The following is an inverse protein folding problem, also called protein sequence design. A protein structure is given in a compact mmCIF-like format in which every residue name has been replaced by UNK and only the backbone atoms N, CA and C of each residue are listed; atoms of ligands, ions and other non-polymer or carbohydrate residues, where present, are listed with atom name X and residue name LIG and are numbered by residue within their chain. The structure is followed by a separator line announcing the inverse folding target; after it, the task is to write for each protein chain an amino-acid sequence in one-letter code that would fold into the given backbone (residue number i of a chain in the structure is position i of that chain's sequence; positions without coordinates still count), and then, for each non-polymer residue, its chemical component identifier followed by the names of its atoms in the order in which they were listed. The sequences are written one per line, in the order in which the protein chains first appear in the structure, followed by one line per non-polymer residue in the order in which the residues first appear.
data_IF_596857846838
#
_entry.id   IF_596857846838
#
_cell.length_a   1.000
_cell.length_b   1.000
_cell.length_c   1.000
_cell.angle_alpha   90.00
_cell.angle_beta   90.00
_cell.angle_gamma   90.00
#
_symmetry.space_group_name_H-M   'P 1'
#
loop_
_entity.id
_entity.type
_entity.pdbx_description
1 polymer ?
#
# COMPACT_ATOMS: atom_id res chain seq x y z
N UNK A 1 1.85 -6.09 -1.85
CA UNK A 1 1.26 -5.08 -1.01
C UNK A 1 1.95 -3.70 -1.76
N UNK A 2 1.28 -3.16 -2.81
CA UNK A 2 1.89 -1.78 -3.53
C UNK A 2 2.36 -0.85 -2.28
N UNK A 3 2.56 0.51 -2.59
CA UNK A 3 3.36 1.51 -2.07
C UNK A 3 2.77 2.64 -1.99
N UNK A 4 2.76 3.02 -0.75
CA UNK A 4 2.04 4.44 -0.78
C UNK A 4 2.87 5.20 -0.85
N UNK A 5 2.84 5.92 -1.73
CA UNK A 5 3.67 7.68 -2.13
C UNK A 5 2.76 8.86 -0.99
N UNK A 6 1.82 8.75 -0.99
CA UNK A 6 1.14 10.11 -0.77
C UNK A 6 0.22 9.64 0.25
N UNK A 7 -0.06 10.46 1.10
CA UNK A 7 -1.39 10.59 1.81
C UNK A 7 -1.96 12.00 1.95
N UNK A 8 -2.87 12.54 1.42
CA UNK A 8 -3.72 13.93 1.68
C UNK A 8 -2.47 15.15 1.12
N UNK A 9 -2.40 16.21 2.32
CA UNK A 9 -1.11 17.07 2.07
C UNK A 9 0.43 16.45 3.33
N UNK A 10 0.50 15.45 2.99
CA UNK A 10 1.47 14.81 4.74
C UNK A 10 2.58 14.69 3.98
N UNK A 11 4.05 15.31 4.52
CA UNK A 11 4.76 15.16 4.05
C UNK A 11 5.84 13.44 3.70
N UNK A 12 6.51 12.95 2.69
CA UNK A 12 6.31 11.92 2.07
C UNK A 12 7.84 11.94 1.74
N UNK A 13 8.26 10.39 2.17
CA UNK A 13 10.04 10.00 2.04
C UNK A 13 10.24 9.95 0.25
N UNK A 14 9.21 9.90 -0.05
CA UNK A 14 9.07 9.54 -1.84
C UNK A 14 9.48 10.33 -2.02
N UNK A 15 9.08 11.77 -2.06
CA UNK A 15 9.01 13.31 -2.36
C UNK A 15 10.50 13.91 -2.15
N UNK A 16 11.54 13.35 -1.45
CA UNK A 16 12.76 13.56 -1.30
C UNK A 16 13.72 12.34 -2.92
N UNK A 17 13.59 11.35 -2.48
CA UNK A 17 13.99 9.98 -3.00
C UNK A 17 13.07 9.01 -3.94
N UNK A 18 12.53 9.36 -4.60
CA UNK A 18 11.20 8.05 -5.21
C UNK A 18 12.15 6.55 -5.44
N UNK A 19 13.01 6.75 -6.18
CA UNK A 19 13.99 5.89 -6.34
C UNK A 19 14.40 4.71 -5.58
N UNK A 20 15.20 5.99 -4.49
CA UNK A 20 15.79 5.13 -3.65
C UNK A 20 14.73 4.67 -2.63
N UNK A 21 13.62 5.63 -2.16
CA UNK A 21 12.73 4.85 -0.96
C UNK A 21 11.29 3.56 -1.78
N UNK A 22 11.59 3.53 -2.67
CA UNK A 22 11.06 2.54 -3.89
C UNK A 22 11.34 1.20 -3.43
N UNK A 23 13.01 1.11 -3.97
CA UNK A 23 13.77 0.18 -3.99
C UNK A 23 13.69 -0.24 -2.38
N UNK A 24 14.15 0.94 -1.26
CA UNK A 24 14.14 0.48 0.12
C UNK A 24 13.16 -0.34 0.38
N UNK A 25 11.73 0.32 0.35
CA UNK A 25 10.76 -0.43 0.84
C UNK A 25 10.46 -1.97 0.26
N UNK A 26 11.08 -2.23 -0.56
CA UNK A 26 10.72 -3.86 -1.45
C UNK A 26 11.75 -4.75 -0.82
N UNK A 27 12.98 -4.23 -0.61
CA UNK A 27 14.04 -4.89 0.00
C UNK A 27 13.82 -5.26 1.52
N UNK A 28 13.42 -3.99 2.37
CA UNK A 28 12.70 -4.18 3.53
C UNK A 28 12.38 -5.30 3.63
N UNK A 29 10.50 -5.32 2.81
CA UNK A 29 9.42 -6.08 2.85
C UNK A 29 10.31 -7.52 2.74
N UNK A 30 10.46 -7.29 1.99
CA UNK A 30 11.55 -8.92 1.31
C UNK A 30 12.32 -9.78 2.68
N UNK A 31 13.36 -8.87 3.49
CA UNK A 31 13.95 -9.24 3.92
C UNK A 31 13.05 -9.29 5.62
N UNK A 32 12.31 -8.68 5.63
CA UNK A 32 11.23 -8.71 7.17
C UNK A 32 10.28 -9.73 7.06
N UNK A 33 10.09 -10.19 5.60
CA UNK A 33 8.89 -11.24 6.03
C UNK A 33 9.86 -12.99 5.76
N UNK A 34 11.14 -12.68 5.70
CA UNK A 34 11.97 -13.89 5.68
C UNK A 34 12.51 -14.34 6.81
N UNK A 35 12.74 -13.11 7.94
CA UNK A 35 13.07 -13.48 8.60
C UNK A 35 11.75 -13.72 9.99
N UNK A 36 10.69 -12.94 9.62
CA UNK A 36 9.29 -13.21 10.55
C UNK A 36 8.87 -14.65 10.09
N UNK A 37 9.15 -15.62 8.41
CA UNK A 37 8.59 -16.41 8.55
C UNK A 37 9.72 -17.58 9.71
N UNK A 38 11.12 -17.10 8.91
CA UNK A 38 11.66 -18.64 9.65
C UNK A 38 11.69 -18.35 11.09
N UNK A 39 11.37 -17.37 11.73
CA UNK A 39 11.23 -17.17 13.38
C UNK A 39 9.90 -18.02 13.59
N UNK A 40 9.21 -17.76 12.68
CA UNK A 40 7.66 -18.98 12.88
C UNK A 40 7.70 -20.04 12.68
N UNK A 41 8.86 -20.05 11.94
CA UNK A 41 9.23 -21.86 10.96
C UNK A 41 9.82 -22.55 12.67
N UNK A 42 10.66 -22.08 12.94
CA UNK A 42 11.90 -22.48 13.76
C UNK A 42 10.91 -22.83 15.49
N UNK A 43 9.96 -21.68 15.76
CA UNK A 43 9.05 -21.83 16.93
C UNK A 43 7.62 -23.08 16.78
N UNK A 44 7.20 -23.23 15.49
CA UNK A 44 6.71 -24.46 15.53
C UNK A 44 7.50 -25.67 15.44
N UNK A 45 8.36 -25.77 15.23
CA UNK A 45 9.32 -27.02 15.12
C UNK A 45 9.65 -26.91 16.69
N UNK A 46 10.15 -25.82 17.25
CA UNK A 46 10.39 -26.39 18.36
C UNK A 46 9.35 -26.46 19.55
N UNK A 47 8.29 -26.45 19.60
CA UNK A 47 7.01 -26.18 20.44
C UNK A 47 6.63 -28.07 19.85
N UNK A 48 6.55 -28.72 18.33
CA UNK A 48 6.26 -29.90 17.93
C UNK A 48 8.01 -30.73 18.97
N UNK A 49 8.55 -30.20 18.84
CA UNK A 49 9.66 -30.85 19.92
C UNK A 49 9.65 -30.93 21.09
N UNK A 50 8.75 -30.41 21.53
CA UNK A 50 8.51 -30.11 22.81
C UNK A 50 6.92 -31.02 22.96
N UNK A 51 5.98 -31.11 22.15
CA UNK A 51 5.29 -32.27 22.17
C UNK A 51 5.69 -33.98 22.33
N UNK A 52 7.06 -33.61 21.28
CA UNK A 52 7.34 -35.15 20.99
C UNK A 52 8.06 -35.91 22.07
N UNK A 53 8.76 -34.53 23.25
CA UNK A 53 9.53 -34.95 24.21
C UNK A 53 8.64 -35.43 25.88
N UNK A 54 7.55 -35.17 25.70
CA UNK A 54 6.37 -35.84 26.35
C UNK A 54 6.06 -37.28 26.37
N UNK A 55 6.26 -37.37 25.14
CA UNK A 55 5.75 -38.99 24.66
C UNK A 55 6.67 -40.03 24.83
N UNK A 56 8.50 -39.63 24.18
CA UNK A 56 9.71 -40.75 24.24
C UNK A 56 10.46 -39.77 25.42
N UNK A 57 10.57 -40.23 26.56
CA UNK A 57 11.67 -40.13 27.64
C UNK A 57 12.60 -41.15 27.58
N UNK A 58 13.24 -41.15 26.67
CA UNK A 58 14.63 -41.73 26.67
C UNK A 58 16.01 -41.03 26.39
N UNK A 59 17.32 -40.44 26.23
CA UNK A 59 17.96 -39.76 25.18
C UNK A 59 18.74 -41.02 24.61
N UNK A 60 18.44 -40.84 23.24
CA UNK A 60 19.88 -41.85 22.43
C UNK A 60 20.84 -40.66 22.15
N UNK A 61 21.94 -40.81 22.19
CA UNK A 61 23.03 -39.77 21.76
C UNK A 61 23.29 -39.45 20.70
N UNK A 62 22.49 -40.37 19.40
CA UNK A 62 22.46 -40.27 18.15
C UNK A 62 21.95 -39.05 16.77
N UNK A 63 21.21 -38.86 17.81
CA UNK A 63 20.27 -37.92 17.71
C UNK A 63 20.87 -36.43 17.30
N UNK A 64 22.33 -35.79 18.25
CA UNK A 64 22.74 -34.40 17.62
C UNK A 64 23.60 -34.97 16.26
N UNK A 65 23.82 -36.05 16.14
CA UNK A 65 24.62 -36.32 15.00
C UNK A 65 23.86 -35.81 14.06
N UNK A 66 22.72 -36.10 13.56
CA UNK A 66 22.12 -36.30 12.40
C UNK A 66 21.11 -34.55 12.23
N UNK A 67 20.96 -33.66 13.45
CA UNK A 67 20.79 -32.49 13.08
C UNK A 67 21.78 -31.27 12.76
N UNK A 68 23.27 -31.68 13.13
CA UNK A 68 24.38 -30.90 12.52
C UNK A 68 24.33 -30.81 10.67
N UNK A 69 24.24 -32.24 10.63
CA UNK A 69 24.29 -32.06 9.55
C UNK A 69 23.15 -31.62 8.45
N UNK A 70 21.98 -31.81 8.86
CA UNK A 70 20.77 -30.97 8.10
C UNK A 70 21.23 -29.68 7.89
N UNK A 71 21.37 -28.80 9.37
CA UNK A 71 22.26 -27.39 8.83
C UNK A 71 23.10 -27.26 8.27
N UNK A 72 24.01 -28.18 7.93
CA UNK A 72 25.22 -27.57 6.91
C UNK A 72 24.96 -27.95 5.77
N UNK A 73 23.46 -28.72 5.34
CA UNK A 73 23.11 -28.88 4.03
C UNK A 73 22.14 -28.17 3.63
N UNK A 74 21.33 -27.05 4.56
CA UNK A 74 20.69 -25.61 3.82
C UNK A 74 21.26 -24.68 4.02
N UNK A 75 22.70 -24.65 4.51
CA UNK A 75 23.61 -23.56 4.30
C UNK A 75 24.11 -23.43 3.14
N UNK A 76 24.53 -24.97 2.37
CA UNK A 76 25.09 -25.03 0.59
C UNK A 76 23.85 -24.89 0.09
N UNK A 77 22.80 -24.53 -0.03
CA UNK A 77 21.69 -24.26 -0.91
C UNK A 77 21.48 -22.41 -1.18
N UNK A 78 21.75 -22.03 -0.75
CA UNK A 78 22.07 -20.46 -0.74
C UNK A 78 23.27 -19.52 -1.70
N UNK A 79 24.08 -20.79 -2.03
CA UNK A 79 24.95 -20.19 -2.80
C UNK A 79 25.20 -20.38 -4.08
N UNK A 80 24.18 -20.69 -4.83
CA UNK A 80 23.79 -20.89 -6.18
C UNK A 80 22.70 -20.19 -6.85
N UNK A 81 22.82 -18.67 -7.52
CA UNK A 81 22.10 -18.11 -8.08
C UNK A 81 21.83 -16.51 -7.12
N UNK A 82 22.69 -16.12 -7.13
CA UNK A 82 22.82 -14.44 -6.97
C UNK A 82 24.32 -13.40 -7.12
N UNK A 83 24.63 -14.16 -8.28
CA UNK A 83 25.88 -13.32 -8.84
C UNK A 83 25.50 -12.23 -10.01
N UNK A 84 25.19 -10.94 -9.66
CA UNK A 84 25.26 -10.07 -10.55
C UNK A 84 24.47 -8.79 -9.87
N UNK A 85 25.12 -7.54 -9.47
CA UNK A 85 24.70 -6.23 -9.09
C UNK A 85 24.72 -5.93 -7.33
N UNK A 86 25.60 -6.66 -6.73
CA UNK A 86 25.50 -6.50 -5.22
C UNK A 86 26.96 -5.46 -5.37
N UNK A 87 27.05 -4.21 -5.72
CA UNK A 87 27.59 -2.63 -5.34
C UNK A 87 28.00 -3.12 -3.19
N UNK A 88 28.62 -2.47 -3.06
CA UNK A 88 29.47 -3.08 -1.66
C UNK A 88 28.40 -2.25 -0.60
N UNK A 89 28.15 -3.02 0.34
CA UNK A 89 27.18 -2.46 2.04
C UNK A 89 27.51 -0.81 2.28
N UNK A 90 27.07 0.12 2.42
CA UNK A 90 27.03 0.89 3.12
C UNK A 90 26.39 0.84 4.77
N UNK A 91 26.96 0.87 5.27
CA UNK A 91 26.34 0.27 6.75
C UNK A 91 24.94 1.20 7.29
N UNK A 92 24.17 1.16 7.64
CA UNK A 92 23.32 1.13 8.40
C UNK A 92 23.36 2.53 9.27
N UNK A 93 22.36 3.44 8.30
CA UNK A 93 22.36 4.92 9.01
C UNK A 93 21.15 4.96 9.64
N UNK A 94 21.98 5.52 11.39
CA UNK A 94 20.70 5.81 12.27
C UNK A 94 19.79 6.82 11.97
N UNK A 95 18.81 6.92 11.49
CA UNK A 95 17.10 7.57 11.66
C UNK A 95 15.96 7.03 10.41
N UNK A 96 16.92 6.12 9.84
CA UNK A 96 15.72 5.07 9.01
C UNK A 96 14.65 4.35 9.95
N UNK A 97 13.55 4.36 10.36
CA UNK A 97 11.94 3.98 10.55
C UNK A 97 12.23 2.46 10.84
N UNK A 98 12.44 1.87 11.55
CA UNK A 98 13.13 0.35 11.98
C UNK A 98 11.43 -0.11 11.86
N UNK A 99 11.30 -1.40 11.06
CA UNK A 99 10.28 -2.32 10.90
C UNK A 99 10.76 -3.49 11.51
N UNK A 100 10.58 -3.96 12.33
CA UNK A 100 10.70 -5.07 13.05
C UNK A 100 8.85 -6.09 13.45
N UNK A 101 8.24 -6.59 12.62
CA UNK A 101 7.38 -7.63 13.22
C UNK A 101 7.29 -8.50 13.77
N UNK A 102 6.46 -8.05 14.69
CA UNK A 102 6.13 -9.01 16.07
C UNK A 102 5.11 -10.35 15.74
N UNK A 103 5.03 -11.44 16.75
CA UNK A 103 4.18 -12.37 16.38
C UNK A 103 3.53 -11.93 17.88
N UNK A 104 2.13 -11.42 17.91
CA UNK A 104 0.81 -10.73 19.08
C UNK A 104 0.63 -11.84 19.45
N UNK A 105 0.10 -12.85 18.43
CA UNK A 105 -0.03 -14.22 18.60
C UNK A 105 0.23 -15.22 17.89
N UNK A 106 0.40 -16.29 18.41
CA UNK A 106 1.00 -17.41 17.70
C UNK A 106 -0.42 -17.84 16.24
N UNK A 107 -0.06 -17.56 15.03
CA UNK A 107 -0.60 -18.14 14.03
C UNK A 107 -0.81 -19.74 13.65
N UNK A 108 -1.49 -20.25 13.29
CA UNK A 108 -1.43 -21.92 12.81
C UNK A 108 -1.49 -21.99 11.63
N UNK A 109 -1.55 -20.83 11.08
CA UNK A 109 -1.49 -21.60 9.71
C UNK A 109 -0.56 -20.52 8.53
N UNK A 110 0.21 -20.64 7.66
CA UNK A 110 0.91 -19.49 7.10
C UNK A 110 0.53 -17.87 6.29
N UNK A 111 -1.16 -18.54 6.05
CA UNK A 111 -1.86 -17.74 5.96
C UNK A 111 -2.41 -17.09 6.99
N UNK A 112 -2.44 -17.03 7.73
CA UNK A 112 -2.69 -16.00 9.06
C UNK A 112 -1.32 -15.29 9.22
N UNK A 113 0.01 -15.83 9.26
CA UNK A 113 1.08 -15.52 9.41
C UNK A 113 1.02 -13.71 8.45
N UNK A 114 0.55 -14.54 7.03
CA UNK A 114 1.14 -13.65 6.26
C UNK A 114 0.08 -12.10 6.22
N UNK A 115 -0.78 -12.66 7.02
CA UNK A 115 -1.77 -11.46 7.19
C UNK A 115 -1.79 -10.40 8.51
N UNK A 116 -0.96 -11.12 9.42
CA UNK A 116 -0.20 -10.42 10.65
C UNK A 116 0.92 -9.55 10.27
N UNK A 117 1.46 -9.77 9.14
CA UNK A 117 2.37 -9.25 8.61
C UNK A 117 2.42 -8.35 7.69
N UNK A 118 1.52 -8.64 6.75
CA UNK A 118 0.48 -7.41 6.08
C UNK A 118 -0.06 -6.37 6.83
N UNK A 119 -0.28 -6.37 8.09
CA UNK A 119 -1.25 -5.69 8.87
C UNK A 119 -0.22 -4.88 9.12
N UNK A 120 1.07 -5.41 10.06
CA UNK A 120 1.92 -4.70 10.92
C UNK A 120 2.76 -3.64 9.44
N UNK A 121 2.74 -4.43 8.34
CA UNK A 121 3.71 -3.33 7.30
C UNK A 121 2.78 -2.36 7.10
N UNK A 122 1.37 -2.51 6.78
CA UNK A 122 0.37 -1.41 6.72
C UNK A 122 0.22 -0.53 7.96
N UNK A 123 0.42 -0.34 8.64
CA UNK A 123 0.53 0.59 9.67
C UNK A 123 2.08 1.16 9.87
N UNK A 124 3.26 0.68 9.08
CA UNK A 124 4.46 0.94 9.02
C UNK A 124 4.84 1.79 7.84
N UNK A 125 4.10 1.38 6.88
CA UNK A 125 4.18 2.18 5.52
C UNK A 125 3.02 3.35 5.77
N UNK A 126 2.01 3.56 6.31
CA UNK A 126 1.44 4.87 7.20
C UNK A 126 2.49 5.82 7.66
N UNK A 127 3.61 5.28 8.77
CA UNK A 127 4.27 6.13 8.73
C UNK A 127 5.73 6.23 8.18
N UNK A 128 5.34 5.56 7.28
CA UNK A 128 6.98 6.05 6.11
C UNK A 128 6.46 6.87 5.04
N UNK A 129 5.15 6.75 4.40
CA UNK A 129 4.53 7.99 4.19
C UNK A 129 4.07 9.25 4.78
N UNK A 130 4.20 9.22 6.13
CA UNK A 130 3.83 10.55 6.53
C UNK A 130 5.17 10.94 7.06
N UNK A 131 6.53 10.38 7.11
CA UNK A 131 7.53 11.29 7.82
C UNK A 131 9.10 11.46 7.23
N UNK A 132 9.65 12.06 7.14
CA UNK A 132 11.03 12.36 6.56
C UNK A 132 12.42 12.53 8.11
N UNK A 133 13.62 12.27 7.73
CA UNK A 133 14.38 12.65 8.46
C UNK A 133 14.46 13.58 9.48
N UNK A 134 13.89 15.02 8.89
CA UNK A 134 13.64 16.09 10.02
C UNK A 134 12.06 16.25 10.32
N UNK A 135 11.37 15.88 9.17
CA UNK A 135 9.75 16.19 9.79
C UNK A 135 9.03 14.68 9.84
N UNK A 136 7.25 15.02 10.56
CA UNK A 136 6.80 14.40 10.90
C UNK A 136 5.14 15.01 10.48
N UNK A 137 4.44 14.01 10.09
CA UNK A 137 2.97 15.15 10.17
C UNK A 137 1.87 13.93 10.95
N UNK A 138 1.47 14.55 11.65
CA UNK A 138 0.52 13.06 12.33
C UNK A 138 -0.92 12.86 11.98
N UNK A 139 -0.81 11.73 11.97
CA UNK A 139 -1.71 10.82 11.07
C UNK A 139 -2.95 10.75 12.08
N UNK A 140 -3.88 10.99 11.50
CA UNK A 140 -5.21 10.56 12.26
C UNK A 140 -5.67 9.05 12.29
N UNK A 141 -6.13 8.75 13.62
CA UNK A 141 -6.43 7.54 13.98
C UNK A 141 -7.36 6.71 12.91
N UNK A 142 -8.28 7.28 12.23
CA UNK A 142 -9.10 7.15 11.15
C UNK A 142 -8.32 6.15 9.91
N UNK A 143 -7.22 6.97 9.64
CA UNK A 143 -6.44 6.37 8.59
C UNK A 143 -5.87 4.51 8.56
N UNK A 144 -5.43 4.29 10.01
CA UNK A 144 -5.13 2.97 10.21
C UNK A 144 -6.78 1.71 10.25
N UNK A 145 -7.25 2.20 10.25
CA UNK A 145 -8.74 1.29 10.24
C UNK A 145 -9.38 1.77 8.45
N UNK A 146 -8.71 2.56 7.78
CA UNK A 146 -9.47 2.84 6.58
C UNK A 146 -9.43 1.78 5.60
N UNK A 147 -10.52 1.02 5.10
CA UNK A 147 -11.11 -0.10 4.60
C UNK A 147 -10.14 -0.15 2.98
N UNK A 148 -10.52 1.19 2.22
CA UNK A 148 -10.46 1.56 1.73
C UNK A 148 -8.70 1.33 0.67
N UNK A 149 -8.44 2.44 2.02
CA UNK A 149 -6.92 2.28 1.81
C UNK A 149 -5.74 0.83 2.47
N UNK A 150 -6.30 -0.34 3.20
CA UNK A 150 -5.78 -1.06 3.18
C UNK A 150 -5.99 -2.40 2.04
N UNK A 151 -7.49 -1.86 1.40
CA UNK A 151 -8.04 -2.72 0.29
C UNK A 151 -6.99 -1.99 -0.96
N UNK A 152 -6.04 -0.68 -1.51
CA UNK A 152 -5.15 -0.84 -2.39
C UNK A 152 -3.54 -1.44 -2.12
N UNK A 153 -3.53 -1.18 -0.46
CA UNK A 153 -2.63 -1.20 -0.20
C UNK A 153 -2.23 -2.95 -0.46
N UNK A 154 -2.81 -3.41 0.49
CA UNK A 154 -3.01 -5.11 0.64
C UNK A 154 -2.88 -5.97 -0.60
N UNK A 155 -3.80 -5.62 -1.36
CA UNK A 155 -4.23 -6.59 -2.47
C UNK A 155 -3.93 -6.28 -3.67
N UNK A 156 -3.02 -5.76 -3.99
CA UNK A 156 -2.47 -5.18 -5.21
C UNK A 156 -0.93 -5.53 -5.16
N UNK A 157 0.17 -5.84 -6.12
CA UNK A 157 1.43 -6.14 -6.05
C UNK A 157 2.13 -4.77 -5.52
N UNK A 158 2.84 -5.30 -4.97
CA UNK A 158 4.50 -3.93 -4.88
C UNK A 158 4.51 -2.96 -5.96
N UNK A 159 4.66 -3.47 -7.07
CA UNK A 159 5.05 -2.89 -8.28
C UNK A 159 3.95 -1.22 -8.48
N UNK A 160 2.73 -1.52 -7.71
CA UNK A 160 1.58 -0.16 -7.90
C UNK A 160 1.78 1.06 -6.71
N UNK A 161 1.85 2.03 -7.46
CA UNK A 161 2.18 3.11 -6.49
C UNK A 161 0.64 3.58 -6.46
N UNK A 162 1.10 4.25 -4.91
CA UNK A 162 -0.60 4.83 -4.42
C UNK A 162 -0.67 5.86 -3.80
N UNK A 163 -1.32 7.22 -4.61
CA UNK A 163 -1.50 8.23 -4.27
C UNK A 163 -2.55 8.41 -3.06
N UNK A 164 -2.73 8.40 -2.20
CA UNK A 164 -4.53 8.33 -1.17
C UNK A 164 -4.84 9.81 -1.20
N UNK A 165 -5.72 10.45 -1.68
CA UNK A 165 -6.52 11.71 -1.73
C UNK A 165 -5.32 12.71 -1.57
N UNK A 166 -4.53 13.01 -3.00
CA UNK A 166 -3.42 13.98 -2.58
C UNK A 166 -3.95 15.52 -2.90
N UNK A 167 -3.08 16.26 -2.36
CA UNK A 167 -3.74 17.75 -2.32
C UNK A 167 -2.77 18.18 -3.15
N UNK A 168 -3.38 18.75 -4.58
CA UNK A 168 -2.64 19.79 -5.57
C UNK A 168 -1.82 20.90 -5.24
N UNK A 169 -1.34 21.79 -5.64
CA UNK A 169 -1.16 23.04 -5.75
C UNK A 169 -1.89 23.54 -7.15
N UNK A 170 -2.82 24.18 -7.74
CA UNK A 170 -2.81 24.35 -8.80
C UNK A 170 -3.44 25.90 -9.08
N UNK A 171 -2.27 26.65 -9.64
CA UNK A 171 -2.63 28.44 -10.20
C UNK A 171 -3.42 28.86 -8.95
N UNK A 172 -2.70 28.56 -7.43
CA UNK A 172 -2.82 29.27 -6.10
C UNK A 172 -4.08 28.42 -5.59
N UNK A 173 -4.82 27.77 -6.23
CA UNK A 173 -5.45 27.47 -5.72
C UNK A 173 -5.41 25.46 -5.04
N UNK A 174 -6.02 25.50 -4.03
CA UNK A 174 -5.71 24.11 -3.14
C UNK A 174 -7.22 23.02 -3.25
N UNK A 175 -6.53 21.76 -4.19
CA UNK A 175 -7.61 20.97 -4.45
C UNK A 175 -6.76 19.86 -3.78
N UNK A 176 -8.57 19.21 -2.96
CA UNK A 176 -7.96 17.37 -2.69
C UNK A 176 -8.65 16.93 -3.79
N UNK A 177 -7.73 15.54 -4.17
CA UNK A 177 -7.65 14.60 -5.63
C UNK A 177 -8.78 13.65 -4.86
N UNK A 178 -9.20 13.01 -6.06
CA UNK A 178 -9.26 11.11 -5.98
C UNK A 178 -8.46 10.55 -5.71
N UNK A 179 -7.99 9.10 -5.33
CA UNK A 179 -7.16 8.33 -5.27
C UNK A 179 -6.74 8.12 -6.42
N UNK A 180 -5.36 8.13 -7.16
CA UNK A 180 -4.44 7.89 -7.83
C UNK A 180 -3.62 6.91 -8.30
N UNK A 181 -3.88 5.85 -8.84
CA UNK A 181 -3.44 4.60 -8.67
C UNK A 181 -2.53 4.44 -9.93
N UNK A 182 -1.23 4.04 -9.86
CA UNK A 182 -0.11 4.05 -10.90
C UNK A 182 0.38 2.53 -11.08
N UNK A 183 -0.51 1.94 -12.09
CA UNK A 183 0.23 0.51 -12.46
C UNK A 183 1.22 0.57 -13.33
N UNK A 184 1.52 -0.53 -13.66
CA UNK A 184 2.63 -0.96 -14.88
C UNK A 184 1.68 -0.59 -16.20
N UNK A 185 0.64 -0.31 -16.06
CA UNK A 185 0.17 -0.14 -17.75
C UNK A 185 -1.01 1.33 -17.75
N UNK A 186 -1.37 1.86 -16.79
CA UNK A 186 -1.97 2.79 -16.99
C UNK A 186 -1.78 3.57 -15.61
N UNK A 187 -1.89 5.17 -15.33
CA UNK A 187 -2.31 6.02 -14.00
C UNK A 187 -3.97 5.47 -14.24
N UNK A 188 -4.39 5.35 -12.82
CA UNK A 188 -5.59 5.05 -12.71
C UNK A 188 -6.00 6.55 -11.77
N UNK A 189 -6.82 6.79 -12.10
CA UNK A 189 -7.53 8.36 -11.28
C UNK A 189 -9.16 7.21 -10.46
N UNK A 190 -9.51 6.67 -9.21
CA UNK A 190 -10.23 6.17 -8.67
C UNK A 190 -11.30 6.90 -7.73
N UNK A 191 -12.48 6.69 -7.57
CA UNK A 191 -13.14 7.12 -6.36
C UNK A 191 -14.04 5.97 -6.41
N UNK A 192 -14.47 5.40 -4.95
CA UNK A 192 -15.22 4.74 -4.23
C UNK A 192 -16.81 5.32 -4.28
N UNK A 193 -17.55 4.74 -4.71
CA UNK A 193 -18.96 4.85 -4.41
C UNK A 193 -19.99 3.73 -3.39
N UNK A 194 -19.98 3.23 -2.68
CA UNK A 194 -20.50 2.61 -1.92
C UNK A 194 -21.11 3.33 -0.32
N UNK A 195 -22.32 2.56 -0.17
CA UNK A 195 -23.24 3.18 0.87
C UNK A 195 -23.71 1.39 1.21
N UNK A 196 -25.40 0.99 0.73
CA UNK A 196 -26.07 0.43 1.39
C UNK A 196 -25.85 -0.70 0.38
N UNK A 197 -25.92 -1.90 0.76
CA UNK A 197 -25.68 -3.20 0.16
C UNK A 197 -26.96 -3.79 -0.68
N UNK A 198 -26.47 -3.93 -2.33
CA UNK A 198 -27.18 -4.15 -2.89
C UNK A 198 -27.47 -2.78 -3.70
N UNK A 199 -27.62 -1.59 -3.12
CA UNK A 199 -27.53 -0.70 -3.57
C UNK A 199 -27.68 -0.39 -5.34
N UNK A 200 -28.39 0.52 -5.83
CA UNK A 200 -28.75 0.56 -7.99
C UNK A 200 -28.59 2.28 -7.60
N UNK A 201 -26.94 2.64 -8.52
CA UNK A 201 -27.07 3.91 -8.89
C UNK A 201 -27.20 4.43 -10.22
N UNK A 202 -28.00 5.31 -10.28
CA UNK A 202 -28.30 5.63 -11.44
C UNK A 202 -27.73 7.16 -11.88
N UNK A 203 -26.70 6.72 -12.80
CA UNK A 203 -25.63 7.41 -13.86
C UNK A 203 -26.10 8.47 -14.38
N UNK A 204 -25.97 9.76 -14.33
CA UNK A 204 -26.60 10.86 -14.84
C UNK A 204 -25.45 12.05 -15.45
N UNK A 205 -25.49 12.79 -16.57
CA UNK A 205 -24.81 13.82 -16.55
C UNK A 205 -25.32 15.41 -15.79
N UNK A 206 -25.91 15.33 -14.78
CA UNK A 206 -26.73 16.29 -14.13
C UNK A 206 -25.57 16.15 -13.17
N UNK A 207 -25.79 17.32 -11.69
CA UNK A 207 -24.69 17.03 -11.06
C UNK A 207 -25.01 16.40 -9.66
N UNK A 208 -26.49 15.75 -9.99
CA UNK A 208 -26.93 14.39 -8.91
C UNK A 208 -27.04 13.65 -9.70
N UNK A 209 -26.79 12.41 -8.72
CA UNK A 209 -27.73 10.84 -9.38
C UNK A 209 -28.57 10.44 -8.46
N UNK A 210 -29.36 9.56 -8.87
CA UNK A 210 -30.17 8.84 -7.90
C UNK A 210 -29.91 7.31 -7.26
N UNK A 211 -29.46 7.14 -5.90
CA UNK A 211 -29.48 6.81 -5.50
C UNK A 211 -30.68 5.28 -4.78
N UNK A 212 -31.32 3.99 -5.51
CA UNK A 212 -32.19 3.52 -4.96
C UNK A 212 -32.09 2.31 -3.41
N UNK A 213 -31.89 2.05 -2.66
CA UNK A 213 -31.87 0.98 -2.05
C UNK A 213 -33.28 0.25 -1.70
N UNK A 214 -33.88 -0.80 -2.23
CA UNK A 214 -34.93 -0.65 -1.64
C UNK A 214 -36.41 -0.24 -2.00
N UNK A 215 -37.31 1.01 -1.49
CA UNK A 215 -38.17 1.66 -1.37
C UNK A 215 -37.35 3.09 -1.50
N UNK A 216 -36.06 3.12 -0.94
CA UNK A 216 -36.23 4.49 -0.85
C UNK A 216 -35.08 4.92 -1.91
N UNK A 217 -35.59 6.04 -2.47
CA UNK A 217 -34.63 6.61 -3.22
C UNK A 217 -34.15 7.81 -2.78
N UNK A 218 -32.46 7.75 -2.72
CA UNK A 218 -32.14 9.58 -2.46
C UNK A 218 -31.14 9.90 -3.26
N UNK A 219 -31.00 11.27 -3.20
CA UNK A 219 -30.02 12.03 -4.31
C UNK A 219 -28.96 12.37 -3.82
N UNK A 220 -27.79 12.00 -4.59
CA UNK A 220 -26.27 12.05 -4.30
C UNK A 220 -25.47 12.63 -5.21
N UNK A 221 -24.46 13.50 -5.06
CA UNK A 221 -23.52 14.10 -5.89
C UNK A 221 -22.62 13.52 -6.96
N UNK A 222 -22.59 13.72 -7.89
CA UNK A 222 -21.99 12.82 -9.02
C UNK A 222 -20.93 12.60 -8.63
N UNK A 223 -20.28 11.32 -8.33
CA UNK A 223 -18.60 11.08 -8.20
C UNK A 223 -17.86 11.63 -9.33
N UNK A 224 -18.60 11.37 -10.38
CA UNK A 224 -17.67 11.77 -11.99
C UNK A 224 -16.85 12.99 -12.00
N UNK A 225 -17.44 14.00 -11.59
CA UNK A 225 -17.60 15.54 -11.41
C UNK A 225 -15.59 15.56 -10.67
N UNK A 226 -15.51 15.06 -9.10
CA UNK A 226 -14.26 14.75 -8.59
C UNK A 226 -13.13 14.17 -9.31
N UNK A 227 -13.60 13.04 -10.01
CA UNK A 227 -13.09 12.35 -10.86
C UNK A 227 -12.48 12.92 -12.11
N UNK A 228 -13.27 13.73 -12.42
CA UNK A 228 -12.98 14.46 -13.90
C UNK A 228 -11.76 15.35 -13.44
N UNK A 229 -12.55 15.95 -12.53
CA UNK A 229 -11.25 17.12 -12.28
C UNK A 229 -9.81 16.86 -11.73
N UNK A 230 -9.87 15.23 -11.20
CA UNK A 230 -8.23 14.62 -10.91
C UNK A 230 -8.00 14.42 -11.93
N UNK A 231 -8.64 13.58 -13.10
CA UNK A 231 -8.18 13.42 -14.44
C UNK A 231 -7.44 14.67 -14.83
N UNK A 232 -8.23 15.68 -15.09
CA UNK A 232 -7.51 16.84 -16.09
C UNK A 232 -6.32 17.50 -15.78
N UNK A 233 -6.49 17.57 -14.33
CA UNK A 233 -5.21 18.42 -13.37
C UNK A 233 -3.94 17.18 -13.40
N UNK A 234 -3.91 15.94 -13.50
CA UNK A 234 -2.87 14.44 -13.75
C UNK A 234 -2.35 14.77 -15.07
N UNK A 235 -3.56 14.90 -15.79
CA UNK A 235 -2.99 14.58 -17.50
C UNK A 235 -2.43 16.63 -17.65
N UNK A 236 -2.72 17.06 -17.32
CA UNK A 236 -1.53 18.05 -17.21
C UNK A 236 -0.16 18.07 -16.49
N UNK A 237 -0.03 17.79 -16.15
CA UNK A 237 0.96 17.31 -15.28
C UNK A 237 2.11 16.34 -15.30
N UNK A 238 0.84 15.13 -15.72
CA UNK A 238 1.87 14.21 -16.65
C UNK A 238 2.60 14.96 -17.95
N UNK A 239 1.73 15.63 -18.90
CA UNK A 239 1.74 16.20 -19.90
C UNK A 239 3.50 17.18 -20.56
N UNK A 240 3.53 17.97 -18.99
CA UNK A 240 4.52 18.96 -18.55
C UNK A 240 5.71 18.42 -18.53
N UNK A 241 5.22 16.97 -17.85
CA UNK A 241 7.01 16.48 -17.42
C UNK A 241 6.69 15.30 -18.58
N UNK A 242 6.27 15.02 -19.74
CA UNK A 242 6.81 14.20 -20.53
C UNK A 242 6.49 12.62 -20.70
N UNK A 243 4.97 12.77 -19.56
CA UNK A 243 5.22 11.11 -19.77
C UNK A 243 3.68 10.59 -20.17
N UNK A 244 3.85 9.71 -21.04
CA UNK A 244 3.00 9.26 -22.41
C UNK A 244 2.43 7.81 -21.38
N UNK A 245 2.47 7.85 -20.52
CA UNK A 245 1.38 6.68 -19.64
C UNK A 245 -0.22 7.07 -19.61
N UNK A 246 -0.91 6.17 -20.48
CA UNK A 246 -2.45 6.26 -20.20
C UNK A 246 -3.00 6.67 -19.44
N UNK A 247 -4.16 7.62 -18.56
CA UNK A 247 -4.70 7.99 -17.40
C UNK A 247 -5.69 7.55 -17.61
N UNK A 248 -6.64 6.72 -16.97
CA UNK A 248 -8.06 5.91 -16.96
C UNK A 248 -8.74 6.20 -15.75
N UNK A 249 -9.67 6.78 -15.97
CA UNK A 249 -11.27 6.70 -14.93
C UNK A 249 -11.65 5.62 -14.55
N UNK A 250 -11.45 5.21 -13.14
CA UNK A 250 -12.45 4.46 -12.04
C UNK A 250 -12.91 4.67 -11.27
N UNK A 251 -14.75 4.25 -11.66
CA UNK A 251 -15.66 4.13 -10.46
C UNK A 251 -15.86 2.94 -9.80
N UNK A 252 -15.20 2.55 -8.59
CA UNK A 252 -15.31 1.65 -7.50
C UNK A 252 -16.97 1.30 -7.01
N UNK A 253 -17.16 0.98 -7.32
CA UNK A 253 -18.72 0.12 -6.23
C UNK A 253 -18.25 -1.10 -5.86
N UNK A 254 -17.99 -2.04 -4.72
CA UNK A 254 -17.55 -3.61 -4.61
C UNK A 254 -19.37 -4.05 -3.83
N UNK A 255 -20.15 -3.20 -3.21
CA UNK A 255 -21.59 -3.62 -2.93
C UNK A 255 -22.80 -3.68 -3.52
N UNK A 256 -22.45 -2.87 -4.70
CA UNK A 256 -24.12 -2.27 -5.44
C UNK A 256 -23.61 -2.21 -6.72
N UNK A 257 -25.06 -1.97 -7.43
CA UNK A 257 -24.80 -1.62 -9.04
C UNK A 257 -24.83 -0.34 -9.95
N UNK A 258 -24.33 0.02 -10.90
CA UNK A 258 -24.54 1.24 -11.54
C UNK A 258 -24.56 1.01 -12.76
N UNK A 259 -26.39 2.21 -12.79
CA UNK A 259 -26.38 1.24 -14.71
C UNK A 259 -26.39 3.41 -14.93
N UNK A 260 -25.34 3.47 -15.96
CA UNK A 260 -25.56 4.54 -17.09
C UNK A 260 -25.04 4.23 -18.17
N UNK A 261 -26.15 3.87 -18.79
CA UNK A 261 -25.92 3.93 -20.48
C UNK A 261 -24.97 4.24 -21.20
N UNK A 262 -24.74 5.98 -21.21
CA UNK A 262 -24.53 7.40 -22.22
C UNK A 262 -23.18 7.17 -20.94
N UNK A 263 -22.25 6.71 -20.51
CA UNK A 263 -21.42 7.05 -19.63
C UNK A 263 -20.44 7.35 -20.67
N UNK A 264 -19.40 8.22 -20.35
CA UNK A 264 -18.21 9.03 -21.28
C UNK A 264 -17.19 7.75 -21.17
N UNK A 265 -16.72 8.24 -22.98
CA UNK A 265 -15.63 7.17 -22.55
C UNK A 265 -14.45 7.44 -22.53
N UNK A 266 -13.80 6.30 -21.98
CA UNK A 266 -12.54 6.32 -20.62
C UNK A 266 -13.07 6.65 -19.24
N UNK A 267 -13.98 5.80 -19.09
CA UNK A 267 -14.63 6.02 -17.73
C UNK A 267 -15.30 4.58 -17.30
N UNK A 268 -13.99 3.75 -16.27
CA UNK A 268 -14.42 2.64 -16.53
C UNK A 268 -15.70 2.16 -15.15
N UNK A 269 -16.90 2.11 -15.00
CA UNK A 269 -17.96 1.52 -14.06
C UNK A 269 -17.35 0.05 -13.87
N UNK A 270 -16.75 0.06 -12.64
CA UNK A 270 -16.62 -0.61 -12.10
C UNK A 270 -17.41 -1.36 -10.60
N UNK A 271 -18.37 -2.16 -11.17
CA UNK A 271 -19.56 -2.25 -10.10
C UNK A 271 -19.29 -3.81 -9.76
N UNK A 272 -20.46 -4.30 -8.90
CA UNK A 272 -20.00 -5.29 -7.98
C UNK A 272 -20.04 -6.63 -9.45
N UNK A 273 -20.25 -6.44 -10.43
CA UNK A 273 -20.02 -7.62 -11.93
C UNK A 273 -18.79 -7.79 -12.78
N UNK A 274 -18.20 -5.93 -13.10
CA UNK A 274 -16.85 -6.29 -13.46
C UNK A 274 -15.87 -6.15 -12.85
N UNK A 275 -15.92 -5.19 -11.37
CA UNK A 275 -15.02 -5.63 -10.33
C UNK A 275 -14.68 -6.35 -10.18
N UNK A 276 -14.46 -7.61 -10.09
CA UNK A 276 -13.63 -8.85 -9.87
C UNK A 276 -12.32 -9.35 -10.62
N UNK A 277 -13.23 -8.60 -12.27
CA UNK A 277 -12.61 -9.38 -13.52
C UNK A 277 -11.21 -8.31 -13.33
N UNK A 278 -11.60 -7.08 -13.49
CA UNK A 278 -10.24 -5.58 -13.15
C UNK A 278 -9.69 -6.08 -11.97
N UNK A 279 -9.74 -6.23 -10.94
CA UNK A 279 -9.20 -6.38 -9.70
C UNK A 279 -8.10 -7.76 -9.82
N UNK A 280 -8.56 -8.68 -10.70
CA UNK A 280 -7.71 -10.54 -10.78
C UNK A 280 -7.03 -9.64 -11.63
N UNK A 281 -7.03 -8.90 -13.18
CA UNK A 281 -6.40 -8.72 -14.14
C UNK A 281 -4.95 -7.43 -13.13
N UNK A 282 -5.74 -6.58 -12.55
CA UNK A 282 -4.57 -6.10 -11.94
C UNK A 282 -3.70 -6.73 -10.83
N UNK A 283 -4.55 -7.30 -10.26
CA UNK A 283 -3.05 -8.33 -9.20
C UNK A 283 -2.28 -9.17 -9.46
N UNK A 284 -2.74 -9.29 -11.30
CA UNK A 284 -1.83 -10.16 -11.99
C UNK A 284 -0.37 -9.85 -12.94
N UNK A 285 -0.73 -8.47 -12.52
CA UNK A 285 0.11 -7.56 -13.41
C UNK A 285 1.76 -7.34 -12.70
N UNK A 286 2.23 -8.28 -12.63
CA UNK A 286 3.69 -8.67 -12.20
C UNK A 286 5.00 -8.54 -12.98
N UNK A 287 4.94 -7.05 -13.96
CA UNK A 287 5.42 -6.63 -14.45
C UNK A 287 6.77 -5.77 -13.75
N UNK A 288 8.04 -5.58 -13.70
CA UNK A 288 8.92 -4.80 -13.12
C UNK A 288 8.27 -3.60 -13.17
N UNK A 289 8.97 -2.88 -11.85
CA UNK A 289 8.49 -1.42 -12.15
C UNK A 289 9.25 -0.43 -12.76
N UNK A 290 8.88 -0.01 -14.11
CA UNK A 290 9.01 0.78 -15.04
C UNK A 290 9.47 1.85 -14.79
N UNK A 291 10.35 2.58 -15.55
CA UNK A 291 11.08 4.39 -15.40
C UNK A 291 9.87 5.19 -15.96
N UNK A 292 8.99 4.93 -16.52
CA UNK A 292 7.81 5.60 -16.58
C UNK A 292 6.80 5.85 -15.67
N UNK A 293 6.46 4.52 -14.72
CA UNK A 293 5.89 4.80 -13.51
C UNK A 293 6.55 5.50 -12.66
N UNK A 294 7.96 5.49 -12.41
CA UNK A 294 8.72 6.19 -11.57
C UNK A 294 8.51 7.69 -11.83
N UNK A 295 9.02 8.50 -12.62
CA UNK A 295 8.87 9.71 -13.77
C UNK A 295 7.10 10.16 -13.50
N UNK A 296 6.13 9.35 -13.81
CA UNK A 296 4.82 10.07 -13.13
C UNK A 296 4.50 10.21 -11.84
N UNK A 297 4.90 8.82 -10.91
CA UNK A 297 5.13 9.09 -9.80
C UNK A 297 5.55 10.81 -8.93
N UNK A 298 6.95 10.45 -9.75
CA UNK A 298 8.29 12.10 -9.34
C UNK A 298 7.53 12.98 -9.68
N UNK A 299 6.58 13.57 -10.95
CA UNK A 299 5.89 14.14 -11.43
C UNK A 299 4.65 14.45 -10.72
N UNK A 300 3.68 13.50 -10.22
CA UNK A 300 2.92 13.88 -9.26
C UNK A 300 3.31 14.24 -7.49
N UNK A 301 4.41 13.74 -7.03
CA UNK A 301 4.94 14.15 -6.16
C UNK A 301 5.40 15.55 -6.01
N UNK A 302 5.56 15.90 -6.91
CA UNK A 302 6.40 17.52 -6.95
C UNK A 302 5.78 18.56 -7.07
N UNK A 303 4.55 18.16 -7.78
CA UNK A 303 3.08 19.30 -7.45
C UNK A 303 2.40 19.33 -6.38
N UNK A 304 3.07 18.19 -5.41
CA UNK A 304 1.96 17.59 -3.98
C UNK A 304 2.28 18.75 -3.25
N UNK A 305 0.81 19.12 -2.40
CA UNK A 305 1.70 20.41 -1.17
C UNK A 305 1.87 18.69 -0.09
N UNK A 306 3.22 19.33 0.84
CA UNK A 306 3.69 18.67 1.48
C UNK A 306 3.40 19.83 3.23
N UNK A 307 2.68 19.61 3.94
CA UNK A 307 2.54 20.00 4.82
C UNK A 307 3.04 19.01 6.36
N UNK A 308 4.10 19.59 7.35
CA UNK A 308 4.79 19.23 7.94
C UNK A 308 5.00 19.39 9.57
N UNK A 309 5.63 18.94 10.42
CA UNK A 309 6.24 19.23 11.57
C UNK A 309 7.83 19.07 11.83
N UNK A 310 8.27 19.94 12.16
CA UNK A 310 9.56 19.48 13.24
C UNK A 310 9.68 19.01 13.90
N UNK A 311 10.25 17.25 13.88
CA UNK A 311 10.76 16.66 15.00
C UNK A 311 10.77 16.99 16.42
N UNK A 312 11.71 17.37 16.16
CA UNK A 312 12.55 18.67 17.32
C UNK A 312 11.45 19.44 17.76
N UNK A 313 10.98 19.72 17.21
CA UNK A 313 9.80 20.59 17.48
C UNK A 313 8.67 19.62 18.74
N UNK A 314 8.09 18.73 17.73
CA UNK A 314 7.31 17.88 18.41
C UNK A 314 7.54 17.09 19.94
N UNK A 315 8.86 16.76 19.81
CA UNK A 315 9.47 16.24 20.90
C UNK A 315 9.10 17.20 22.22
N UNK A 316 9.59 18.31 22.24
CA UNK A 316 9.41 19.50 22.84
C UNK A 316 8.00 19.33 23.32
N UNK A 317 6.85 19.40 22.32
CA UNK A 317 5.72 19.89 22.59
C UNK A 317 5.11 18.43 23.37
N UNK A 318 5.50 17.55 23.12
CA UNK A 318 4.68 16.64 23.89
C UNK A 318 4.99 16.23 25.28
N UNK A 319 6.51 16.34 25.51
CA UNK A 319 7.07 16.49 26.71
C UNK A 319 6.47 17.32 27.66
N UNK A 320 6.07 18.64 27.18
CA UNK A 320 5.53 19.68 28.04
C UNK A 320 3.83 19.49 27.87
N UNK A 321 3.09 18.53 28.04
CA UNK A 321 2.07 17.85 27.93
C UNK A 321 2.08 16.61 28.87
N UNK A 322 2.96 15.86 29.16
CA UNK A 322 3.49 14.65 30.29
C UNK A 322 3.71 15.32 31.31
N UNK A 323 4.07 17.01 31.73
CA UNK A 323 4.34 17.24 32.71
C UNK A 323 3.64 18.17 33.75
N UNK A 324 2.49 18.57 33.71
CA UNK A 324 1.31 18.89 33.79
C UNK A 324 0.00 17.69 34.34
#
# INVERSE_FOLDING_TARGET
MGQLLKIQDYVSRYEVDIIRYTNQFVRLKKQQWQTFRENWENRLAAGQMQEVQEEEAAPDEDSRQLFSRIKHWLRKKNEVEMEELAEPVAPFQPGILQFSPQLVFFPETEDQLKKLFLDQLFRFQLKWASSTLLEDSPIPAALYFDADLKYFLQRFPDTFLLLYKPVFVFKKAILEMETILISPLAVWCLTFLEEEKDAVFFGSKSHFWEKRAGKNAKKILNPVIALDRTEKIVRGILKQHGVTIPIEKGLICRNGYITWPDAPQGLHILDKRPHMEWFRHQRNLRSPLKYMQLKAAQALLNECLAKSVARKRRELEDHSRDGE
#
